data_IF_448833214556
#
_entry.id   IF_448833214556
#
_cell.length_a   1.000
_cell.length_b   1.000
_cell.length_c   1.000
_cell.angle_alpha   90.00
_cell.angle_beta   90.00
_cell.angle_gamma   90.00
#
_symmetry.space_group_name_H-M   'P 1'
#
loop_
_entity.id
_entity.type
_entity.pdbx_description
1 polymer ?
#
# COMPACT_ATOMS: atom_id res chain seq x y z
N UNK A 1 29.33 -10.75 -7.42
CA UNK A 1 28.28 -11.66 -8.12
C UNK A 1 28.86 -12.15 -9.23
N UNK A 2 29.71 -11.35 -10.41
CA UNK A 2 30.61 -11.97 -11.00
C UNK A 2 31.13 -13.42 -10.71
N UNK A 3 31.65 -13.71 -9.88
CA UNK A 3 32.49 -14.96 -9.36
C UNK A 3 31.14 -15.55 -8.64
N UNK A 4 30.56 -15.41 -8.66
CA UNK A 4 29.12 -16.64 -8.22
C UNK A 4 28.56 -17.15 -9.49
N UNK A 5 28.25 -15.88 -10.37
CA UNK A 5 27.34 -16.80 -11.74
C UNK A 5 29.01 -17.34 -12.11
N UNK A 6 30.26 -17.35 -12.54
CA UNK A 6 31.28 -18.16 -13.11
C UNK A 6 31.29 -19.71 -12.14
N UNK A 7 31.26 -19.58 -10.36
CA UNK A 7 31.36 -20.64 -10.26
C UNK A 7 30.13 -21.43 -10.40
N UNK A 8 28.99 -20.68 -10.25
CA UNK A 8 27.25 -21.68 -11.00
C UNK A 8 27.69 -22.02 -12.49
N UNK A 9 28.21 -21.49 -13.12
CA UNK A 9 28.62 -22.00 -14.48
C UNK A 9 29.69 -23.26 -14.77
N UNK A 10 29.92 -23.41 -13.83
CA UNK A 10 31.54 -24.56 -14.11
C UNK A 10 32.50 -23.81 -14.10
N UNK A 11 32.89 -22.53 -14.36
CA UNK A 11 34.31 -21.91 -15.45
C UNK A 11 34.70 -21.53 -14.22
N UNK A 12 35.52 -22.20 -13.32
CA UNK A 12 36.59 -22.04 -12.30
C UNK A 12 37.77 -21.68 -12.76
N UNK A 13 38.05 -21.57 -14.35
CA UNK A 13 39.15 -21.52 -14.29
C UNK A 13 39.52 -19.82 -14.63
N UNK A 14 38.09 -18.98 -14.36
CA UNK A 14 37.58 -17.50 -14.36
C UNK A 14 37.99 -17.08 -12.72
N UNK A 15 38.68 -17.60 -12.06
CA UNK A 15 38.28 -17.31 -10.97
C UNK A 15 39.85 -17.97 -10.02
N UNK A 16 39.98 -16.95 -9.10
CA UNK A 16 40.81 -17.16 -8.06
C UNK A 16 40.25 -18.48 -7.18
N UNK A 17 41.48 -18.87 -6.43
CA UNK A 17 40.93 -20.03 -5.06
C UNK A 17 40.22 -19.49 -3.80
N UNK A 18 40.70 -17.80 -3.44
CA UNK A 18 39.72 -16.91 -2.58
C UNK A 18 38.40 -16.81 -3.19
N UNK A 19 38.11 -16.57 -4.38
CA UNK A 19 36.99 -16.41 -4.68
C UNK A 19 35.85 -17.84 -5.05
N UNK A 20 36.60 -18.81 -5.73
CA UNK A 20 35.57 -19.44 -5.35
C UNK A 20 35.71 -20.04 -4.24
N UNK A 21 36.05 -20.53 -3.15
CA UNK A 21 35.72 -20.62 -1.98
C UNK A 21 34.89 -20.03 -1.51
N UNK A 22 34.56 -18.25 -1.39
CA UNK A 22 33.38 -17.25 -0.78
C UNK A 22 32.30 -17.74 -2.16
N UNK A 23 32.36 -17.96 -3.58
CA UNK A 23 31.45 -18.18 -4.01
C UNK A 23 30.77 -19.08 -4.30
N UNK A 24 31.49 -20.57 -3.63
CA UNK A 24 31.08 -21.29 -3.40
C UNK A 24 30.07 -21.69 -2.05
N UNK A 25 30.26 -20.85 -0.99
CA UNK A 25 29.67 -20.38 0.04
C UNK A 25 28.22 -20.05 -0.39
N UNK A 26 28.08 -19.17 -1.25
CA UNK A 26 27.27 -18.15 -1.34
C UNK A 26 26.00 -18.94 -2.77
N UNK A 27 26.57 -19.94 -3.61
CA UNK A 27 26.21 -20.61 -4.95
C UNK A 27 24.83 -21.59 -4.32
N UNK A 28 24.70 -22.42 -3.55
CA UNK A 28 24.50 -23.36 -2.96
C UNK A 28 22.88 -22.77 -2.49
N UNK A 29 22.58 -21.57 -2.47
CA UNK A 29 21.40 -20.70 -2.37
C UNK A 29 20.94 -19.82 -3.29
N UNK A 30 21.72 -19.83 -4.60
CA UNK A 30 21.25 -19.43 -5.83
C UNK A 30 21.45 -19.95 -6.74
N UNK A 31 20.63 -19.36 -8.01
CA UNK A 31 20.35 -19.96 -9.10
C UNK A 31 20.73 -18.83 -10.26
N UNK A 32 21.01 -19.20 -11.56
CA UNK A 32 20.89 -18.62 -12.34
C UNK A 32 19.77 -18.64 -13.82
N UNK A 33 19.73 -17.89 -14.36
CA UNK A 33 18.36 -18.05 -15.26
C UNK A 33 18.85 -17.95 -17.09
N UNK A 34 17.67 -17.97 -17.69
CA UNK A 34 18.21 -17.63 -19.12
C UNK A 34 18.84 -16.48 -19.73
N UNK A 35 18.26 -15.54 -18.83
CA UNK A 35 19.07 -14.06 -19.38
C UNK A 35 20.15 -14.01 -18.41
N UNK A 36 20.81 -14.70 -17.70
CA UNK A 36 22.05 -14.74 -17.26
C UNK A 36 21.50 -13.31 -15.49
N UNK A 37 20.68 -13.84 -15.18
CA UNK A 37 20.16 -12.94 -13.99
C UNK A 37 20.40 -14.40 -12.58
N UNK A 38 20.74 -13.14 -11.66
CA UNK A 38 21.26 -14.41 -10.41
C UNK A 38 20.49 -14.09 -9.86
N UNK A 39 19.33 -15.06 -9.07
CA UNK A 39 18.89 -14.99 -8.33
C UNK A 39 18.92 -16.40 -6.65
N UNK A 40 18.58 -15.47 -5.50
CA UNK A 40 18.73 -15.95 -4.54
C UNK A 40 17.69 -16.64 -4.12
N UNK A 41 17.53 -18.17 -3.86
CA UNK A 41 16.18 -19.23 -3.93
C UNK A 41 16.17 -19.18 -2.40
N UNK A 42 14.56 -19.01 -1.62
CA UNK A 42 14.62 -19.02 -0.09
C UNK A 42 13.23 -19.74 0.06
N UNK A 43 13.48 -20.66 1.01
CA UNK A 43 12.10 -22.01 1.32
C UNK A 43 11.10 -20.73 2.31
N UNK A 44 9.90 -20.31 1.65
CA UNK A 44 9.07 -20.00 2.87
C UNK A 44 8.51 -21.36 3.87
N UNK A 45 9.28 -21.72 5.11
CA UNK A 45 8.81 -22.55 5.94
C UNK A 45 8.04 -21.66 7.06
N UNK A 46 7.25 -21.58 6.80
CA UNK A 46 6.30 -21.62 8.64
C UNK A 46 4.53 -22.41 8.23
N UNK A 47 4.11 -22.49 7.11
CA UNK A 47 2.76 -23.44 7.26
C UNK A 47 3.32 -24.64 6.31
N UNK A 48 3.33 -25.90 6.46
CA UNK A 48 3.64 -27.16 5.49
C UNK A 48 2.01 -27.38 5.83
N UNK A 49 1.28 -27.68 4.47
CA UNK A 49 1.81 -29.49 4.53
C UNK A 49 2.14 -29.40 2.83
N UNK A 50 3.02 -30.31 2.17
CA UNK A 50 3.63 -30.54 1.52
C UNK A 50 3.21 -29.81 0.02
N UNK A 51 4.47 -28.40 -0.36
CA UNK A 51 4.34 -28.02 -1.24
C UNK A 51 5.22 -26.68 -1.08
N UNK A 52 6.39 -26.48 -0.83
CA UNK A 52 6.92 -25.63 -0.79
C UNK A 52 7.43 -24.30 -1.51
N UNK A 53 6.35 -23.19 -1.67
CA UNK A 53 6.64 -22.80 -2.47
C UNK A 53 8.17 -22.17 -2.58
N UNK A 54 8.77 -22.33 -3.71
CA UNK A 54 10.60 -21.64 -4.02
C UNK A 54 10.17 -20.23 -4.34
N UNK A 55 10.09 -19.36 -3.10
CA UNK A 55 10.82 -17.92 -3.50
C UNK A 55 11.95 -17.61 -4.06
N UNK A 56 12.19 -17.46 -5.54
CA UNK A 56 12.89 -16.49 -6.29
C UNK A 56 13.01 -14.66 -5.73
N UNK A 57 14.33 -14.65 -5.44
CA UNK A 57 14.70 -13.07 -5.35
C UNK A 57 15.31 -12.38 -5.82
N UNK A 58 15.65 -11.10 -6.76
CA UNK A 58 16.80 -11.11 -7.83
C UNK A 58 18.24 -10.48 -6.87
N UNK A 59 19.51 -11.44 -7.13
CA UNK A 59 20.35 -10.39 -6.56
C UNK A 59 21.14 -9.35 -7.06
N UNK A 60 20.86 -8.15 -6.40
CA UNK A 60 21.17 -6.88 -6.69
C UNK A 60 22.35 -6.82 -6.51
N UNK A 61 23.14 -6.08 -7.85
CA UNK A 61 24.88 -5.62 -7.13
C UNK A 61 24.51 -4.14 -6.54
N UNK A 62 25.85 -4.18 -6.09
CA UNK A 62 26.10 -3.21 -4.82
C UNK A 62 26.09 -2.02 -5.59
N UNK A 63 26.40 -1.37 -6.79
CA UNK A 63 25.64 -0.48 -7.50
C UNK A 63 24.62 0.19 -7.36
N UNK A 64 23.41 -0.79 -7.57
CA UNK A 64 21.78 -0.55 -7.86
C UNK A 64 21.40 -0.85 -6.12
N UNK A 65 22.16 -1.04 -5.31
CA UNK A 65 21.15 -1.09 -3.83
C UNK A 65 20.71 0.23 -3.47
N UNK A 66 21.37 1.36 -3.92
CA UNK A 66 20.81 2.80 -3.95
C UNK A 66 19.76 3.30 -4.38
N UNK A 67 19.15 2.84 -5.54
CA UNK A 67 18.43 3.37 -6.45
C UNK A 67 17.49 2.47 -6.09
N UNK A 68 17.26 0.92 -6.01
CA UNK A 68 16.32 -0.02 -5.31
C UNK A 68 15.70 0.73 -4.29
N UNK A 69 16.50 0.95 -3.18
CA UNK A 69 16.33 1.70 -1.44
C UNK A 69 15.40 3.44 -2.00
N UNK A 70 15.75 3.64 -2.70
CA UNK A 70 15.53 5.39 -3.13
C UNK A 70 14.19 5.13 -3.91
N UNK A 71 14.40 3.68 -4.85
CA UNK A 71 12.52 3.82 -5.18
C UNK A 71 11.21 3.65 -3.81
N UNK A 72 12.21 2.55 -2.79
CA UNK A 72 10.85 1.76 -2.74
C UNK A 72 10.80 2.45 -0.98
N UNK A 73 11.59 4.04 -0.92
CA UNK A 73 11.27 4.77 0.53
C UNK A 73 11.45 5.91 -0.02
N UNK A 74 11.70 6.84 -1.38
CA UNK A 74 11.92 7.99 -1.25
C UNK A 74 10.94 8.29 -2.79
N UNK A 75 11.09 7.47 -3.73
CA UNK A 75 9.88 7.59 -4.76
C UNK A 75 8.66 7.63 -4.15
N UNK A 76 7.94 8.34 -5.16
CA UNK A 76 6.01 8.14 -5.12
C UNK A 76 5.72 6.95 -4.40
N UNK A 77 6.58 5.81 -5.57
CA UNK A 77 5.69 4.08 -5.05
C UNK A 77 6.59 3.92 -3.46
N UNK A 78 7.34 4.41 -2.61
CA UNK A 78 7.86 4.58 -1.67
C UNK A 78 7.51 5.20 -0.64
N UNK A 79 6.76 6.43 -0.63
CA UNK A 79 5.95 7.01 0.07
C UNK A 79 6.52 7.42 1.75
N UNK A 80 7.43 7.31 1.61
CA UNK A 80 8.63 7.59 3.07
C UNK A 80 7.96 7.07 4.50
N UNK A 81 7.77 5.16 3.78
CA UNK A 81 7.38 4.61 4.39
C UNK A 81 8.77 4.15 5.65
N UNK A 82 8.41 3.66 7.12
CA UNK A 82 9.06 3.62 7.69
C UNK A 82 10.11 1.90 7.46
N UNK A 83 11.30 1.88 8.39
CA UNK A 83 11.88 0.45 7.68
C UNK A 83 11.07 -0.44 8.01
N UNK A 84 10.25 -1.31 8.25
CA UNK A 84 9.84 -1.97 8.05
C UNK A 84 9.01 -2.76 6.92
N UNK A 85 8.17 -1.77 6.80
CA UNK A 85 7.47 -1.51 5.48
C UNK A 85 8.25 -1.29 4.73
N UNK A 86 9.07 -0.63 4.16
CA UNK A 86 10.12 -0.48 3.13
C UNK A 86 10.99 -1.93 3.43
N UNK A 87 10.94 -2.65 4.22
CA UNK A 87 12.18 -3.94 4.01
C UNK A 87 11.37 -4.94 3.26
N UNK A 88 10.10 -5.15 3.95
CA UNK A 88 9.07 -6.15 3.63
C UNK A 88 8.73 -5.92 2.07
N UNK A 89 8.79 -4.75 1.74
CA UNK A 89 8.58 -4.62 0.36
C UNK A 89 9.44 -5.00 -0.43
N UNK A 90 10.71 -4.22 -0.33
CA UNK A 90 12.05 -4.83 -1.06
C UNK A 90 12.61 -6.00 -1.26
N UNK A 91 12.56 -6.59 0.32
CA UNK A 91 13.05 -8.64 0.43
C UNK A 91 11.67 -9.27 -0.33
N UNK A 92 11.02 -8.78 -0.80
CA UNK A 92 9.81 -9.31 -1.63
C UNK A 92 10.32 -9.81 -3.11
N UNK A 93 11.02 -8.97 -3.60
CA UNK A 93 11.61 -9.23 -4.95
C UNK A 93 13.28 -9.27 -5.24
N UNK A 94 13.93 -8.78 -3.97
CA UNK A 94 15.36 -8.67 -3.73
C UNK A 94 16.06 -9.09 -2.41
N UNK A 95 17.21 -9.25 -2.87
CA UNK A 95 18.58 -9.97 -1.86
C UNK A 95 19.65 -9.10 -2.53
N UNK A 96 20.35 -9.09 -1.43
CA UNK A 96 21.89 -8.77 -0.90
C UNK A 96 21.76 -9.06 0.56
N UNK A 97 23.44 -9.40 0.14
CA UNK A 97 23.55 -9.58 1.81
C UNK A 97 23.65 -8.22 2.92
N UNK A 98 22.94 -7.72 3.79
CA UNK A 98 22.95 -6.95 4.64
C UNK A 98 21.91 -6.24 4.15
N UNK A 99 20.58 -6.70 3.77
CA UNK A 99 19.43 -5.84 2.60
C UNK A 99 19.59 -5.34 4.32
N UNK A 100 18.66 -5.93 5.46
CA UNK A 100 17.73 -4.91 6.39
C UNK A 100 18.58 -3.83 7.20
N UNK A 101 20.33 -4.37 6.59
CA UNK A 101 20.95 -3.11 7.62
C UNK A 101 20.76 -2.04 6.74
N UNK A 102 20.87 -2.18 5.16
CA UNK A 102 20.49 -1.12 4.31
C UNK A 102 19.59 -0.05 4.42
N UNK A 103 18.34 -1.06 4.19
CA UNK A 103 17.06 -0.07 4.49
C UNK A 103 17.02 0.59 5.96
N UNK A 104 17.59 0.01 6.92
CA UNK A 104 18.01 0.69 8.42
C UNK A 104 18.29 2.08 7.93
N UNK A 105 20.03 1.72 7.53
CA UNK A 105 20.92 2.88 7.35
C UNK A 105 20.14 3.97 6.50
N UNK A 106 19.58 3.89 5.00
CA UNK A 106 18.68 4.76 4.56
C UNK A 106 17.57 5.28 4.97
N UNK A 107 16.82 4.99 5.16
CA UNK A 107 15.73 5.40 6.23
C UNK A 107 16.08 6.09 7.32
N UNK A 108 16.95 5.81 8.52
CA UNK A 108 17.81 6.91 9.22
C UNK A 108 18.23 7.57 8.55
N UNK A 109 19.00 7.99 7.17
CA UNK A 109 19.48 8.94 6.66
C UNK A 109 18.86 9.75 6.15
N UNK A 110 17.24 9.59 6.01
CA UNK A 110 16.81 10.31 5.17
C UNK A 110 16.12 11.64 5.88
N UNK A 111 16.86 12.65 4.90
CA UNK A 111 16.53 14.28 5.49
C UNK A 111 14.75 14.64 5.77
N UNK A 112 13.98 14.01 4.58
CA UNK A 112 12.39 14.72 4.77
C UNK A 112 11.68 13.93 6.22
N UNK A 113 12.48 12.26 6.27
CA UNK A 113 11.52 11.83 7.28
C UNK A 113 12.18 12.17 8.88
N UNK A 114 13.76 12.67 8.85
CA UNK A 114 13.91 13.24 10.24
C UNK A 114 13.23 14.88 10.66
N UNK A 115 12.70 15.35 9.54
CA UNK A 115 12.27 16.79 9.76
C UNK A 115 10.55 16.88 9.78
N UNK A 116 10.43 15.31 9.15
CA UNK A 116 8.89 15.17 9.66
C UNK A 116 8.06 14.67 10.52
N UNK A 117 8.80 14.17 11.65
CA UNK A 117 8.67 13.62 12.44
C UNK A 117 7.92 14.31 13.75
N UNK A 118 6.67 14.88 13.89
CA UNK A 118 5.87 16.03 15.00
C UNK A 118 5.63 14.52 15.92
N UNK A 119 5.81 15.17 17.18
CA UNK A 119 5.54 13.84 18.49
C UNK A 119 3.89 13.45 18.24
N UNK A 120 3.79 12.07 18.64
CA UNK A 120 2.99 11.23 19.07
C UNK A 120 1.72 12.40 19.58
N UNK A 121 0.25 12.73 19.69
CA UNK A 121 0.11 12.89 20.47
C UNK A 121 -1.02 12.49 20.69
N UNK A 122 -0.78 11.90 22.50
CA UNK A 122 -2.30 10.92 22.55
C UNK A 122 -3.47 11.48 22.85
N UNK A 123 -4.40 10.89 22.49
CA UNK A 123 -6.10 10.89 22.68
C UNK A 123 -6.52 9.85 22.92
N UNK A 124 -7.74 10.13 23.99
CA UNK A 124 -8.83 9.42 24.07
C UNK A 124 -9.99 8.41 23.67
N UNK A 125 -10.01 7.93 24.27
CA UNK A 125 -11.06 6.33 23.71
C UNK A 125 -12.25 6.95 23.20
N UNK A 126 -12.09 6.43 21.71
CA UNK A 126 -13.35 6.69 20.57
C UNK A 126 -14.42 5.92 21.05
N UNK A 127 -15.82 6.58 20.94
CA UNK A 127 -17.05 5.84 20.66
C UNK A 127 -16.92 4.39 19.86
N UNK A 128 -17.15 3.38 20.25
CA UNK A 128 -17.82 2.01 19.23
C UNK A 128 -18.01 2.36 17.93
N UNK A 129 -16.94 1.95 17.14
CA UNK A 129 -17.43 1.45 15.69
C UNK A 129 -18.12 0.68 15.06
N UNK A 130 -19.17 0.85 14.29
CA UNK A 130 -20.09 -0.11 13.54
C UNK A 130 -19.02 -0.81 12.25
N UNK A 131 -18.33 -1.87 12.73
CA UNK A 131 -17.33 -2.65 11.72
C UNK A 131 -17.80 -2.49 10.20
N UNK A 132 -17.43 -2.28 9.08
CA UNK A 132 -17.56 -2.37 8.11
C UNK A 132 -17.46 -3.53 7.45
N UNK A 133 -18.36 -4.64 6.62
CA UNK A 133 -18.00 -6.05 6.72
C UNK A 133 -18.37 -6.38 5.31
N UNK A 134 -17.73 -5.23 4.17
CA UNK A 134 -17.62 -5.71 3.02
C UNK A 134 -16.97 -4.42 2.38
N UNK A 135 -16.32 -4.67 1.46
CA UNK A 135 -15.30 -3.56 0.76
C UNK A 135 -16.41 -2.44 0.02
N UNK A 136 -16.33 -1.36 0.71
CA UNK A 136 -16.76 0.08 -0.04
C UNK A 136 -18.14 0.37 1.23
N UNK A 137 -18.38 -0.57 1.98
CA UNK A 137 -19.56 0.23 2.45
C UNK A 137 -20.01 1.09 3.15
N UNK A 138 -18.54 1.13 4.22
CA UNK A 138 -18.52 2.19 4.93
C UNK A 138 -16.85 3.33 4.27
N UNK A 139 -16.78 4.40 3.95
CA UNK A 139 -15.88 5.01 3.23
C UNK A 139 -15.88 6.12 4.52
N UNK A 140 -14.37 6.21 4.81
CA UNK A 140 -14.34 7.22 5.74
C UNK A 140 -14.02 8.48 4.89
N UNK A 141 -14.40 9.96 4.95
CA UNK A 141 -13.72 10.96 4.03
C UNK A 141 -13.35 12.15 4.85
N UNK A 142 -11.63 12.68 4.31
CA UNK A 142 -10.97 13.54 5.03
C UNK A 142 -10.75 14.34 3.48
N UNK A 143 -10.73 15.88 4.17
CA UNK A 143 -9.89 17.02 3.34
C UNK A 143 -9.19 17.59 3.90
N UNK A 144 -8.30 18.25 3.11
CA UNK A 144 -6.78 18.60 3.96
C UNK A 144 -7.48 20.45 2.52
N UNK A 145 -7.54 21.41 3.55
CA UNK A 145 -8.00 22.49 3.03
C UNK A 145 -6.65 23.67 2.72
N UNK A 146 -6.16 24.69 1.88
CA UNK A 146 -5.76 25.77 2.16
C UNK A 146 -4.37 25.06 1.57
N UNK A 147 -4.09 24.32 0.45
CA UNK A 147 -2.75 23.69 0.51
C UNK A 147 -2.23 24.91 -1.22
N UNK A 148 -1.33 25.34 -1.11
CA UNK A 148 -0.35 26.42 -2.33
C UNK A 148 -1.25 25.87 -3.59
N UNK A 149 -1.65 26.47 -4.62
CA UNK A 149 -2.03 26.49 -6.28
C UNK A 149 -1.28 25.69 -6.44
N UNK A 150 -1.49 24.58 -7.17
CA UNK A 150 -0.91 23.61 -8.04
C UNK A 150 -0.39 23.99 -9.84
N UNK A 151 -0.24 23.51 -10.48
CA UNK A 151 0.06 24.49 -11.76
C UNK A 151 -1.18 23.77 -12.55
N UNK A 152 -1.70 23.11 -12.37
CA UNK A 152 -3.49 22.80 -12.82
C UNK A 152 -4.56 23.64 -11.65
N UNK A 153 -4.08 24.56 -11.11
CA UNK A 153 -4.90 25.08 -10.40
C UNK A 153 -5.50 24.75 -9.02
N UNK A 154 -5.02 23.55 -8.71
CA UNK A 154 -5.90 22.99 -7.53
C UNK A 154 -5.51 23.30 -5.96
N UNK A 155 -6.22 23.53 -5.18
CA UNK A 155 -5.86 24.07 -3.80
C UNK A 155 -6.34 22.94 -2.28
N UNK A 156 -7.22 22.00 -2.95
CA UNK A 156 -7.64 21.27 -2.19
C UNK A 156 -7.23 19.58 -2.38
N UNK A 157 -7.50 18.96 -1.13
CA UNK A 157 -7.42 17.56 -1.75
C UNK A 157 -8.45 16.75 -0.95
N UNK A 158 -9.31 16.07 -1.59
CA UNK A 158 -9.90 14.99 -1.11
C UNK A 158 -9.04 14.14 -0.55
N UNK A 159 -9.64 13.20 0.30
CA UNK A 159 -9.13 11.64 0.57
C UNK A 159 -10.43 10.88 1.09
N UNK A 160 -10.40 9.57 0.15
CA UNK A 160 -11.41 8.68 1.14
C UNK A 160 -10.47 7.44 1.25
N UNK A 161 -11.20 6.74 1.99
CA UNK A 161 -10.83 5.06 3.20
C UNK A 161 -11.75 4.31 3.60
N UNK A 162 -11.79 3.12 2.28
CA UNK A 162 -12.19 2.45 2.53
C UNK A 162 -12.12 1.86 3.88
N UNK A 163 -13.40 1.61 4.96
CA UNK A 163 -12.85 0.72 6.20
C UNK A 163 -12.46 -0.54 6.69
N UNK A 164 -13.37 -1.41 5.42
CA UNK A 164 -13.56 -2.65 5.92
C UNK A 164 -11.86 -3.04 5.11
N UNK A 165 -11.08 -2.48 3.79
CA UNK A 165 -10.17 -2.83 3.41
C UNK A 165 -9.08 -2.56 3.37
N UNK A 166 -9.21 -0.84 3.99
CA UNK A 166 -8.04 0.40 4.27
C UNK A 166 -7.75 1.01 2.80
N UNK A 167 -8.42 0.76 1.72
CA UNK A 167 -8.10 1.01 0.25
C UNK A 167 -8.27 2.28 0.46
N UNK A 168 -7.06 3.19 0.25
CA UNK A 168 -6.99 4.43 0.01
C UNK A 168 -7.23 5.14 -1.28
N UNK A 169 -7.93 5.82 -1.65
CA UNK A 169 -7.61 7.20 -2.77
C UNK A 169 -7.73 8.32 -2.77
N UNK A 170 -7.26 9.20 -3.23
CA UNK A 170 -7.51 10.45 -3.40
C UNK A 170 -7.68 11.93 -4.68
N UNK A 171 -8.17 12.66 -4.22
CA UNK A 171 -8.24 13.22 -5.46
C UNK A 171 -8.24 14.88 -5.46
N UNK A 172 -7.09 15.65 -5.95
CA UNK A 172 -7.14 17.05 -6.07
C UNK A 172 -8.26 17.99 -7.01
N UNK A 173 -8.61 19.28 -6.15
CA UNK A 173 -9.46 19.92 -6.45
C UNK A 173 -9.40 21.39 -6.53
N UNK A 174 -9.91 22.33 -7.31
CA UNK A 174 -9.41 23.38 -7.65
C UNK A 174 -10.35 24.58 -6.55
N UNK A 175 -11.65 23.77 -5.68
CA UNK A 175 -12.68 24.20 -4.84
C UNK A 175 -12.99 23.44 -4.25
N UNK A 176 -13.75 24.28 -2.95
CA UNK A 176 -14.29 23.30 -1.98
C UNK A 176 -16.05 23.21 -2.42
N UNK A 177 -16.22 23.43 -3.13
CA UNK A 177 -17.59 23.90 -3.62
C UNK A 177 -18.31 22.13 -3.49
N UNK A 178 -19.72 22.13 -3.24
CA UNK A 178 -20.57 20.84 -3.12
C UNK A 178 -20.35 20.03 -4.04
N UNK A 179 -20.62 20.86 -5.34
CA UNK A 179 -20.73 20.32 -6.25
C UNK A 179 -19.32 19.58 -7.17
N UNK A 180 -18.18 20.28 -6.72
CA UNK A 180 -16.22 20.10 -7.42
C UNK A 180 -16.59 18.59 -6.45
N UNK A 181 -16.53 18.54 -5.36
CA UNK A 181 -16.89 17.02 -4.19
C UNK A 181 -17.00 16.14 -5.10
N UNK A 182 -18.69 16.31 -5.02
CA UNK A 182 -19.00 15.55 -6.10
C UNK A 182 -18.55 14.91 -6.78
N UNK A 183 -18.41 15.93 -7.91
CA UNK A 183 -17.75 15.07 -9.07
C UNK A 183 -16.59 14.61 -8.63
N UNK A 184 -15.37 14.91 -7.89
CA UNK A 184 -14.22 14.53 -7.57
C UNK A 184 -14.72 12.65 -7.02
N UNK A 185 -15.66 12.54 -5.97
CA UNK A 185 -16.19 11.78 -5.75
C UNK A 185 -16.63 10.13 -6.83
N UNK A 186 -17.90 11.32 -7.56
CA UNK A 186 -18.45 10.44 -8.68
C UNK A 186 -17.03 9.46 -9.78
N UNK A 187 -16.21 10.55 -10.07
CA UNK A 187 -15.44 10.46 -11.04
C UNK A 187 -14.06 9.48 -10.71
N UNK A 188 -13.52 9.18 -9.12
CA UNK A 188 -12.50 8.63 -8.13
C UNK A 188 -12.96 7.31 -7.39
N UNK A 189 -14.26 7.52 -7.01
CA UNK A 189 -15.12 6.46 -6.46
C UNK A 189 -15.94 5.58 -7.01
N UNK A 190 -16.92 6.42 -7.30
CA UNK A 190 -18.18 5.47 -7.68
C UNK A 190 -18.00 5.23 -9.31
N UNK A 191 -17.30 5.64 -10.00
CA UNK A 191 -16.51 4.92 -11.16
C UNK A 191 -15.94 3.76 -11.21
N UNK A 192 -15.38 3.21 -10.39
CA UNK A 192 -14.78 2.41 -10.10
C UNK A 192 -15.29 1.31 -8.98
N UNK A 193 -15.88 1.97 -8.32
CA UNK A 193 -16.23 1.00 -7.03
C UNK A 193 -17.56 0.97 -6.77
N UNK A 194 -18.45 1.80 -7.12
CA UNK A 194 -20.21 2.06 -6.74
C UNK A 194 -20.14 2.72 -5.83
N UNK A 195 -21.53 2.74 -5.58
CA UNK A 195 -21.89 4.00 -4.19
C UNK A 195 -21.55 3.08 -2.81
N UNK A 196 -21.02 3.94 -1.88
CA UNK A 196 -21.19 3.09 -0.88
C UNK A 196 -22.32 3.46 0.11
N UNK A 197 -22.71 2.76 1.06
CA UNK A 197 -23.88 3.03 1.84
C UNK A 197 -23.60 3.80 2.99
N UNK A 198 -22.59 3.99 3.39
CA UNK A 198 -22.26 5.23 4.13
C UNK A 198 -20.91 6.12 4.01
N UNK A 199 -20.98 7.23 4.23
CA UNK A 199 -19.92 8.68 3.85
C UNK A 199 -19.68 8.82 5.59
N UNK A 200 -18.58 8.44 6.41
CA UNK A 200 -18.15 9.30 7.39
C UNK A 200 -17.07 10.02 7.08
N UNK A 201 -17.17 11.11 8.09
CA UNK A 201 -16.54 12.71 7.47
C UNK A 201 -16.72 13.29 9.01
N UNK A 202 -15.64 14.33 8.92
CA UNK A 202 -15.34 15.30 10.30
C UNK A 202 -15.67 16.69 10.44
N UNK A 203 -16.86 16.73 8.89
CA UNK A 203 -16.94 18.31 8.46
C UNK A 203 -18.30 18.44 9.15
N UNK A 204 -19.18 19.78 9.02
CA UNK A 204 -20.19 20.36 9.37
C UNK A 204 -21.51 19.79 8.37
N UNK A 205 -22.43 18.71 9.56
CA UNK A 205 -23.53 18.09 8.32
C UNK A 205 -24.25 18.97 7.15
N UNK A 206 -24.44 20.38 7.46
CA UNK A 206 -24.84 21.19 6.36
C UNK A 206 -24.07 20.85 5.24
N UNK A 207 -22.53 21.12 4.70
CA UNK A 207 -22.18 21.58 4.06
C UNK A 207 -22.08 20.07 3.32
N UNK A 208 -22.05 18.78 4.03
CA UNK A 208 -22.23 17.23 3.36
C UNK A 208 -23.45 17.10 2.58
N UNK A 209 -24.59 17.43 3.62
CA UNK A 209 -25.71 17.56 3.00
C UNK A 209 -26.03 18.17 1.37
N UNK A 210 -25.13 19.37 1.23
CA UNK A 210 -25.14 20.07 -0.76
C UNK A 210 -24.16 19.15 -1.24
N UNK A 211 -23.12 18.21 -1.03
CA UNK A 211 -22.15 17.42 -1.09
C UNK A 211 -23.26 16.41 -1.85
N UNK A 212 -23.78 15.56 -1.16
CA UNK A 212 -24.89 14.35 -1.22
C UNK A 212 -26.15 15.04 -2.38
N UNK A 213 -26.59 16.04 -2.30
CA UNK A 213 -27.71 16.34 -3.04
C UNK A 213 -26.47 17.21 -4.51
N UNK A 214 -25.59 17.29 -4.27
CA UNK A 214 -25.00 17.57 -5.99
C UNK A 214 -24.75 16.38 -6.16
N UNK A 215 -24.21 15.71 -5.70
CA UNK A 215 -24.13 13.86 -6.21
C UNK A 215 -25.35 12.99 -6.36
N UNK A 216 -26.33 13.07 -6.13
CA UNK A 216 -27.50 12.61 -6.12
C UNK A 216 -28.65 13.54 -7.67
N UNK A 217 -27.78 14.21 -7.71
CA UNK A 217 -28.56 15.34 -9.30
C UNK A 217 -27.53 14.78 -10.50
N UNK A 218 -26.19 14.96 -9.95
CA UNK A 218 -25.13 14.29 -11.02
C UNK A 218 -25.34 12.85 -11.75
N UNK A 219 -26.12 11.83 -10.78
CA UNK A 219 -26.20 10.38 -11.17
C UNK A 219 -27.31 10.20 -11.47
N UNK A 220 -28.64 11.00 -11.55
CA UNK A 220 -29.87 11.50 -12.24
C UNK A 220 -30.72 10.28 -11.52
N UNK A 221 -31.02 11.00 -10.56
CA UNK A 221 -32.53 10.03 -9.95
C UNK A 221 -33.45 8.76 -10.54
N UNK A 222 -32.33 7.81 -10.91
CA UNK A 222 -32.77 6.58 -11.14
C UNK A 222 -32.22 5.14 -10.04
N UNK A 223 -31.42 5.75 -9.46
CA UNK A 223 -30.46 4.69 -8.38
C UNK A 223 -31.04 4.34 -6.88
N UNK A 224 -31.35 3.02 -6.62
CA UNK A 224 -31.82 3.14 -5.26
C UNK A 224 -30.68 3.18 -4.13
N UNK A 225 -29.88 3.52 -4.74
CA UNK A 225 -28.37 3.47 -3.64
C UNK A 225 -29.05 4.75 -2.89
N UNK A 226 -29.49 4.78 -1.87
CA UNK A 226 -29.42 5.50 -0.36
C UNK A 226 -27.81 5.85 0.06
N UNK A 227 -27.27 6.90 0.10
CA UNK A 227 -26.13 7.23 0.31
C UNK A 227 -26.09 7.91 2.12
N UNK A 228 -26.26 6.91 2.56
CA UNK A 228 -26.74 7.25 4.54
C UNK A 228 -25.61 8.12 4.83
N UNK A 229 -25.95 9.50 5.68
CA UNK A 229 -24.94 9.82 6.51
C UNK A 229 -25.05 9.86 7.95
N UNK A 230 -23.80 9.13 8.34
CA UNK A 230 -23.95 9.53 9.61
C UNK A 230 -23.17 9.97 10.67
N UNK A 231 -22.78 11.41 11.37
CA UNK A 231 -21.57 11.51 12.02
C UNK A 231 -21.35 10.70 13.48
N UNK A 232 -20.24 10.53 13.20
CA UNK A 232 -19.53 9.08 14.15
C UNK A 232 -18.16 9.18 14.35
N UNK A 233 -17.61 9.43 15.31
CA UNK A 233 -16.33 9.44 15.84
C UNK A 233 -15.55 7.94 15.09
N UNK A 234 -14.35 8.29 14.34
CA UNK A 234 -14.01 7.42 13.35
C UNK A 234 -13.03 6.90 13.96
N UNK A 235 -12.12 6.68 14.95
CA UNK A 235 -10.99 6.55 14.93
C UNK A 235 -9.94 5.04 14.59
N UNK A 236 -10.74 4.31 13.87
CA UNK A 236 -9.43 3.84 12.91
C UNK A 236 -9.37 4.17 11.27
N UNK A 237 -10.15 4.81 11.07
CA UNK A 237 -10.17 5.85 9.86
C UNK A 237 -9.43 6.95 9.99
N UNK A 238 -9.65 7.91 11.16
CA UNK A 238 -9.11 9.02 11.57
C UNK A 238 -7.05 8.48 11.22
N UNK A 239 -6.86 7.36 11.98
CA UNK A 239 -5.40 7.25 12.12
C UNK A 239 -5.11 7.19 11.23
N UNK A 240 -5.44 6.09 10.22
CA UNK A 240 -5.26 5.83 8.41
C UNK A 240 -5.13 7.33 7.61
N UNK A 241 -6.20 7.78 7.75
CA UNK A 241 -6.30 9.23 7.19
C UNK A 241 -5.22 10.53 7.70
N UNK A 242 -5.29 10.26 8.92
CA UNK A 242 -3.68 11.51 9.76
C UNK A 242 -2.86 11.07 9.00
N UNK A 243 -2.31 9.52 8.88
CA UNK A 243 -1.80 9.12 8.29
C UNK A 243 -0.99 9.87 6.92
N UNK A 244 -2.02 9.48 6.17
CA UNK A 244 -2.20 9.93 4.72
C UNK A 244 -1.53 11.16 4.83
N UNK A 245 -2.76 12.21 5.89
CA UNK A 245 -2.42 13.57 5.33
C UNK A 245 -1.45 13.99 5.83
N UNK A 246 -0.46 13.11 6.68
CA UNK A 246 0.60 13.77 7.33
C UNK A 246 1.66 13.46 5.97
N UNK A 247 1.76 12.00 5.50
CA UNK A 247 2.63 12.00 4.18
C UNK A 247 2.53 12.83 3.10
N UNK A 248 1.17 13.35 2.75
CA UNK A 248 1.23 14.40 2.03
C UNK A 248 1.35 15.78 2.69
N UNK A 249 1.10 16.15 3.24
CA UNK A 249 2.45 17.60 4.18
C UNK A 249 3.36 17.78 3.96
N UNK A 250 4.24 16.02 4.25
CA UNK A 250 5.48 16.14 4.32
C UNK A 250 6.34 16.50 2.40
N UNK A 251 5.47 16.06 1.40
CA UNK A 251 6.07 16.24 -0.21
C UNK A 251 5.24 17.72 -0.43
N UNK A 252 4.13 18.01 0.17
CA UNK A 252 3.37 19.81 -0.08
C UNK A 252 4.10 20.51 0.93
N UNK A 253 5.23 20.05 1.67
CA UNK A 253 6.04 21.17 2.56
C UNK A 253 7.01 22.61 1.86
N UNK A 254 7.85 22.53 0.53
CA UNK A 254 8.47 23.47 -0.40
C UNK A 254 7.22 23.91 -0.67
N UNK A 255 7.27 25.49 -0.94
CA UNK A 255 6.54 26.55 -1.04
C UNK A 255 6.88 26.80 -2.79
N UNK A 256 7.81 26.43 -3.27
CA UNK A 256 7.91 26.45 -4.59
C UNK A 256 7.29 24.93 -5.30
N UNK A 257 7.25 23.78 -4.64
CA UNK A 257 6.40 22.64 -5.16
C UNK A 257 4.91 22.97 -5.19
N UNK A 258 4.78 23.21 -7.15
CA UNK A 258 3.37 23.70 -7.40
C UNK A 258 3.02 22.23 -8.17
N UNK A 259 3.69 21.45 -8.44
CA UNK A 259 3.13 19.57 -8.91
C UNK A 259 2.79 18.58 -7.49
N UNK A 260 2.22 19.59 -6.61
CA UNK A 260 1.53 18.55 -5.31
C UNK A 260 1.00 17.70 -5.38
N UNK A 261 -0.52 18.05 -6.70
CA UNK A 261 -1.85 17.19 -6.96
C UNK A 261 -0.97 16.25 -7.77
N UNK A 262 -0.47 16.27 -8.74
CA UNK A 262 0.22 15.16 -9.48
C UNK A 262 0.48 13.74 -8.30
N UNK A 263 1.65 14.68 -7.78
CA UNK A 263 1.99 13.30 -6.42
C UNK A 263 1.01 12.82 -5.38
N UNK A 264 0.24 14.06 -5.45
CA UNK A 264 -0.88 13.43 -4.29
C UNK A 264 -1.79 12.32 -4.32
N UNK A 265 -1.78 12.40 -6.19
CA UNK A 265 -3.26 11.08 -6.73
C UNK A 265 -2.14 10.18 -6.98
N UNK A 266 -1.12 10.01 -6.94
CA UNK A 266 -0.25 9.15 -7.39
C UNK A 266 -0.31 8.39 -6.29
N UNK A 267 0.10 8.93 -4.93
CA UNK A 267 0.47 8.71 -3.51
C UNK A 267 -0.37 7.05 -3.36
N UNK A 268 -1.29 7.14 -3.60
CA UNK A 268 -2.01 5.68 -2.88
C UNK A 268 -1.90 4.72 -3.60
N UNK A 269 -1.18 4.50 -4.65
CA UNK A 269 -0.43 3.32 -5.06
C UNK A 269 0.33 2.37 -3.85
N UNK A 270 1.28 3.12 -3.52
CA UNK A 270 2.39 2.90 -2.51
C UNK A 270 1.72 2.83 -1.11
N UNK A 271 0.79 3.51 -0.71
CA UNK A 271 -0.12 3.16 0.31
C UNK A 271 -0.92 2.08 0.02
N UNK A 272 -1.41 1.69 -0.95
CA UNK A 272 -2.50 0.23 -1.23
C UNK A 272 -1.58 -0.73 -0.92
N UNK A 273 -0.57 -0.73 -1.89
CA UNK A 273 0.68 -2.01 -1.52
C UNK A 273 1.08 -2.64 -0.27
N UNK A 274 1.15 -1.72 0.81
CA UNK A 274 1.79 -1.53 1.99
C UNK A 274 1.35 -2.15 3.23
N UNK A 275 1.82 -3.43 3.70
CA UNK A 275 0.84 -4.04 4.76
C UNK A 275 0.39 -3.40 5.23
N UNK A 276 -1.08 -3.25 6.12
CA UNK A 276 -1.58 -3.02 6.94
C UNK A 276 -1.47 -4.09 8.13
N UNK A 277 -0.97 -3.66 9.15
CA UNK A 277 -0.87 -4.65 10.12
C UNK A 277 -1.85 -5.18 11.05
N UNK A 278 -2.76 -4.25 10.89
CA UNK A 278 -3.97 -4.17 11.95
C UNK A 278 -5.14 -5.06 10.90
N UNK A 279 -5.02 -5.46 9.74
CA UNK A 279 -5.51 -6.27 8.93
C UNK A 279 -5.05 -7.62 8.30
N UNK A 280 -3.59 -7.44 8.62
CA UNK A 280 -2.74 -8.59 8.10
C UNK A 280 -2.15 -8.73 6.76
N UNK A 281 -2.55 -7.72 6.16
CA UNK A 281 -2.20 -8.07 4.41
C UNK A 281 -2.15 -6.17 3.61
N UNK A 282 -2.47 -6.25 2.48
CA UNK A 282 -2.23 -4.83 1.78
C UNK A 282 -4.00 -4.68 1.72
N UNK A 283 -4.01 -3.53 1.38
CA UNK A 283 -5.73 -2.89 0.91
C UNK A 283 -5.74 -3.23 -0.55
N UNK A 284 -4.83 -3.16 -1.59
CA UNK A 284 -4.85 -3.76 -2.88
C UNK A 284 -5.56 -5.19 -2.79
N UNK A 285 -4.38 -6.30 -2.19
CA UNK A 285 -4.51 -7.46 -2.15
C UNK A 285 -6.06 -7.55 -1.18
N UNK A 286 -6.65 -6.99 -0.78
CA UNK A 286 -8.21 -7.54 0.18
C UNK A 286 -9.17 -6.84 -0.25
N UNK A 287 -8.82 -5.65 -1.42
CA UNK A 287 -10.03 -5.20 -2.19
C UNK A 287 -9.71 -5.88 -3.57
N UNK A 288 -9.16 -6.25 -4.30
CA UNK A 288 -8.60 -7.23 -5.59
C UNK A 288 -8.78 -9.01 -5.18
N UNK A 289 -8.36 -9.36 -5.03
CA UNK A 289 -7.81 -10.35 -4.63
C UNK A 289 -6.32 -10.46 -5.24
N UNK A 290 -5.65 -9.66 -5.91
CA UNK A 290 -4.41 -9.66 -6.30
C UNK A 290 -3.72 -8.26 -6.35
N UNK A 291 -2.05 -8.51 -6.00
CA UNK A 291 -1.31 -7.57 -6.39
C UNK A 291 -0.62 -6.42 -7.01
N UNK A 292 -0.84 -5.31 -7.60
CA UNK A 292 -0.06 -4.90 -8.45
C UNK A 292 1.48 -4.53 -8.05
N UNK A 293 1.67 -4.80 -9.86
CA UNK A 293 3.10 -4.83 -9.33
C UNK A 293 4.00 -3.49 -10.06
N UNK A 294 5.00 -2.59 -9.22
CA UNK A 294 5.71 -1.32 -9.43
C UNK A 294 6.01 -1.60 -10.77
N UNK A 295 6.44 -0.59 -10.80
CA UNK A 295 7.57 -0.58 -12.27
C UNK A 295 8.76 -0.98 -12.54
N UNK A 296 9.35 -1.12 -11.46
CA UNK A 296 10.59 -2.24 -11.53
C UNK A 296 10.36 -3.16 -11.33
N UNK A 297 9.33 -4.25 -10.57
CA UNK A 297 8.59 -5.29 -10.58
C UNK A 297 8.19 -5.86 -11.53
N UNK A 298 8.00 -4.65 -12.51
CA UNK A 298 7.78 -5.09 -14.12
C UNK A 298 8.68 -5.62 -15.19
N UNK A 299 9.88 -4.78 -14.90
CA UNK A 299 11.58 -5.38 -15.38
C UNK A 299 11.66 -6.36 -15.03
N UNK A 300 11.92 -7.26 -14.03
CA UNK A 300 12.08 -8.03 -13.56
C UNK A 300 11.41 -9.33 -14.11
N UNK A 301 11.55 -10.48 -14.92
CA UNK A 301 10.84 -11.35 -15.31
C UNK A 301 9.89 -12.08 -15.06
N UNK A 302 8.77 -12.35 -15.40
CA UNK A 302 7.81 -13.20 -14.86
C UNK A 302 8.13 -14.29 -14.01
N UNK A 303 8.34 -14.18 -12.55
CA UNK A 303 8.46 -15.84 -11.88
C UNK A 303 8.12 -17.05 -12.27
N UNK A 304 9.12 -17.74 -13.03
CA UNK A 304 8.58 -19.03 -13.16
C UNK A 304 8.20 -19.64 -11.42
N UNK A 305 7.45 -19.21 -11.27
CA UNK A 305 6.62 -19.76 -10.36
C UNK A 305 5.94 -21.10 -10.63
N UNK A 306 6.66 -22.40 -11.08
CA UNK A 306 5.64 -23.44 -11.28
C UNK A 306 5.22 -24.22 -10.11
N UNK A 307 4.05 -23.31 -9.68
CA UNK A 307 3.11 -23.42 -8.47
C UNK A 307 1.51 -23.11 -9.23
N UNK A 308 0.94 -24.02 -9.19
CA UNK A 308 -0.50 -24.27 -9.24
C UNK A 308 -1.06 -23.27 -8.04
N UNK A 309 -1.51 -22.18 -8.50
CA UNK A 309 -2.26 -21.16 -6.98
C UNK A 309 -3.24 -21.08 -8.26
N UNK A 310 -4.33 -22.24 -8.01
CA UNK A 310 -5.65 -21.41 -8.79
C UNK A 310 -6.23 -20.33 -7.25
N UNK A 311 -6.81 -19.55 -7.81
CA UNK A 311 -7.17 -18.33 -7.13
C UNK A 311 -8.34 -18.67 -6.06
N UNK A 312 -7.19 -18.47 -4.52
CA UNK A 312 -8.65 -19.05 -3.56
C UNK A 312 -9.25 -18.02 -3.36
N UNK A 313 -10.44 -18.43 -3.67
CA UNK A 313 -11.44 -17.62 -3.79
C UNK A 313 -11.62 -16.63 -2.54
N UNK A 314 -11.91 -15.27 -2.30
CA UNK A 314 -11.82 -14.77 -1.40
C UNK A 314 -13.09 -14.75 -0.33
N UNK A 315 -14.08 -15.76 -0.76
CA UNK A 315 -14.97 -15.92 -0.08
C UNK A 315 -14.20 -16.87 1.29
N UNK A 316 -13.29 -17.67 1.17
CA UNK A 316 -13.45 -19.00 1.96
C UNK A 316 -12.65 -18.05 3.41
N UNK A 317 -11.18 -17.22 3.41
CA UNK A 317 -11.06 -16.62 4.40
C UNK A 317 -11.83 -15.38 5.11
N UNK A 318 -12.99 -15.19 4.64
CA UNK A 318 -13.53 -14.51 5.43
C UNK A 318 -14.61 -14.89 5.72
N UNK A 319 -15.11 -16.03 5.72
CA UNK A 319 -16.27 -16.98 6.45
C UNK A 319 -15.83 -17.69 7.39
N UNK A 320 -14.49 -17.96 7.65
CA UNK A 320 -13.91 -18.98 8.72
C UNK A 320 -13.89 -17.93 10.08
N UNK A 321 -14.15 -16.39 10.22
CA UNK A 321 -13.97 -15.81 10.33
C UNK A 321 -15.32 -15.65 11.37
N UNK A 322 -16.35 -15.55 10.84
CA UNK A 322 -18.11 -14.84 10.91
C UNK A 322 -18.49 -16.44 11.55
N UNK A 323 -17.90 -17.80 11.50
CA UNK A 323 -18.23 -18.68 12.02
C UNK A 323 -17.79 -19.13 13.77
N UNK A 324 -16.64 -18.32 13.90
CA UNK A 324 -15.86 -18.77 15.31
C UNK A 324 -16.50 -17.22 16.74
N UNK A 325 -17.26 -16.46 15.68
CA UNK A 325 -18.18 -15.85 16.70
C UNK A 325 -19.32 -15.79 17.25
N UNK A 326 -19.86 -17.07 17.21
CA UNK A 326 -21.41 -17.86 16.90
C UNK A 326 -21.77 -18.83 17.48
N UNK A 327 -20.69 -19.56 18.03
CA UNK A 327 -21.37 -20.12 19.31
C UNK A 327 -20.15 -20.22 20.60
N UNK A 328 -20.63 -20.07 21.58
CA UNK A 328 -21.81 -20.85 22.05
C UNK A 328 -23.17 -19.60 22.77
N UNK A 329 -24.37 -20.18 22.09
CA UNK A 329 -25.36 -19.87 23.01
C UNK A 329 -26.93 -20.88 22.98
N UNK A 330 -26.17 -21.84 22.44
CA UNK A 330 -27.15 -23.51 22.58
C UNK A 330 -26.35 -24.42 23.24
N UNK A 331 -26.22 -23.90 25.20
CA UNK A 331 -26.04 -24.73 25.74
C UNK A 331 -26.68 -24.29 27.30
N UNK A 332 -28.19 -24.50 26.88
CA UNK A 332 -28.64 -24.25 28.22
C UNK A 332 -30.35 -24.68 27.60
N UNK A 333 -30.74 -26.21 27.84
CA UNK A 333 -31.62 -26.84 28.49
C UNK A 333 -31.27 -27.61 28.93
#
# INVERSE_FOLDING_TARGET
MYAIKQFIAGNLQALTVEEAQQAGKQSSSCEVDEHDLLYYVSWRSRDRPRGGTVQLRLVVPSTLHGEVLQHYHTSLQGAHQGVVRTYARVREWFYWPGLYRSVCDFVAGCIDCQTGKGAPRERGRSPGNIPATYPFQVLGMDHIPSLPRSHAGNTELLVWVDQHTGYVITKATSSRSAQTIAEAYEAAVFRHFGASEVIRHDREPGFMSAVFRAFNRLIGQRSRATLAYRPQANGITERMVQTISRAIKLYVKDRGQKDWDEYAERLPFALNKAVDRVRGDTPCYLLFGWEPRSTIETMVPARMTNATTRPRSVGEQLCKRTIEVQAPLLAID
#
